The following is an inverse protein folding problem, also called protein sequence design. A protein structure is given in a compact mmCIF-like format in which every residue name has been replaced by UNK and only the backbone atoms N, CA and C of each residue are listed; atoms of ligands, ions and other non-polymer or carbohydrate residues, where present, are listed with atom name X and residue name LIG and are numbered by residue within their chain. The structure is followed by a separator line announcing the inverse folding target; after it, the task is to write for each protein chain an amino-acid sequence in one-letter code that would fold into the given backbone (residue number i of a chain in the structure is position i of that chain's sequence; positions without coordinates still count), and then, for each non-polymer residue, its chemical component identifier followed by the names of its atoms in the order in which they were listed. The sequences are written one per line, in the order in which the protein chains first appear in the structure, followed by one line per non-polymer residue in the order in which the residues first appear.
data_IF_226872217699
#
_entry.id   IF_226872217699
#
_cell.length_a   1.000
_cell.length_b   1.000
_cell.length_c   1.000
_cell.angle_alpha   90.00
_cell.angle_beta   90.00
_cell.angle_gamma   90.00
#
_symmetry.space_group_name_H-M   'P 1'
#
loop_
_entity.id
_entity.type
_entity.pdbx_description
1 polymer ?
#
# COMPACT_ATOMS: atom_id res chain seq x y z
N UNK A 1 49.03 -22.72 -22.77
CA UNK A 1 47.95 -21.95 -22.04
C UNK A 1 46.77 -21.90 -22.93
N UNK A 2 45.65 -22.61 -21.76
CA UNK A 2 44.48 -22.71 -21.72
C UNK A 2 43.16 -21.35 -22.05
N UNK A 3 42.69 -20.49 -22.70
CA UNK A 3 42.10 -19.82 -22.46
C UNK A 3 40.58 -20.27 -21.77
N UNK A 4 40.49 -20.61 -20.86
CA UNK A 4 38.68 -20.92 -19.98
C UNK A 4 37.77 -19.58 -20.45
N UNK A 5 37.37 -19.43 -21.16
CA UNK A 5 36.02 -18.26 -21.64
C UNK A 5 34.85 -18.62 -20.30
N UNK A 6 35.05 -18.24 -19.67
CA UNK A 6 34.10 -18.07 -18.51
C UNK A 6 32.62 -17.25 -18.94
N UNK A 7 31.60 -18.40 -19.50
CA UNK A 7 30.50 -17.09 -19.49
C UNK A 7 29.80 -16.60 -18.80
N UNK A 8 29.75 -14.95 -17.85
CA UNK A 8 29.44 -14.92 -17.36
C UNK A 8 27.63 -15.21 -18.24
N UNK A 9 26.57 -15.78 -17.59
CA UNK A 9 25.00 -15.57 -17.55
C UNK A 9 24.91 -14.22 -16.61
N UNK A 10 24.59 -13.41 -17.70
CA UNK A 10 23.84 -12.00 -17.01
C UNK A 10 22.65 -12.53 -16.82
N UNK A 11 21.92 -12.46 -15.73
CA UNK A 11 20.57 -13.03 -15.66
C UNK A 11 19.85 -11.48 -15.36
N UNK A 12 19.92 -10.91 -16.74
CA UNK A 12 18.73 -9.62 -17.08
C UNK A 12 17.47 -9.82 -16.79
N UNK A 13 16.76 -9.27 -15.91
CA UNK A 13 15.61 -9.24 -15.73
C UNK A 13 14.85 -8.74 -16.64
N UNK A 14 14.73 -9.24 -17.80
CA UNK A 14 13.56 -9.06 -18.97
C UNK A 14 12.12 -9.05 -18.42
N UNK A 15 11.85 -7.39 -18.19
CA UNK A 15 10.54 -6.96 -18.68
C UNK A 15 9.85 -7.09 -19.39
N UNK A 16 9.16 -8.12 -19.52
CA UNK A 16 8.52 -8.55 -20.39
C UNK A 16 6.96 -7.71 -20.76
N UNK A 17 6.83 -7.31 -21.81
CA UNK A 17 5.75 -6.29 -22.23
C UNK A 17 4.90 -6.99 -23.51
N UNK A 18 3.79 -6.99 -23.57
CA UNK A 18 2.77 -7.12 -24.57
C UNK A 18 2.62 -6.26 -25.59
N UNK A 19 3.37 -6.47 -26.99
CA UNK A 19 2.54 -5.49 -28.00
C UNK A 19 1.21 -5.75 -28.36
N UNK A 20 0.73 -4.70 -28.42
CA UNK A 20 -0.85 -4.82 -28.80
C UNK A 20 -0.84 -4.78 -30.48
N UNK A 21 -1.76 -4.91 -31.54
CA UNK A 21 -2.00 -4.88 -33.11
C UNK A 21 -1.71 -3.39 -33.54
N UNK A 22 -1.79 -1.90 -32.43
CA UNK A 22 -1.38 -0.76 -33.59
C UNK A 22 -0.14 -0.27 -33.04
N UNK A 23 0.71 -1.55 -32.26
CA UNK A 23 1.95 -1.15 -32.31
C UNK A 23 1.98 -0.69 -30.58
N UNK A 24 0.99 -0.05 -30.02
CA UNK A 24 1.10 0.13 -28.73
C UNK A 24 1.44 -1.04 -27.76
N UNK A 25 2.24 -0.82 -26.38
CA UNK A 25 2.90 -1.51 -25.53
C UNK A 25 2.21 -1.47 -24.53
N UNK A 26 1.99 -2.58 -23.52
CA UNK A 26 1.03 -3.36 -22.37
C UNK A 26 2.25 -4.07 -21.61
N UNK A 27 1.57 -4.21 -20.60
CA UNK A 27 2.82 -4.85 -19.22
C UNK A 27 2.49 -6.69 -19.65
N UNK A 28 3.36 -7.16 -19.52
CA UNK A 28 2.84 -8.66 -19.53
C UNK A 28 1.91 -9.41 -18.76
N UNK A 29 1.15 -8.34 -17.63
CA UNK A 29 0.34 -9.46 -17.04
C UNK A 29 -0.99 -8.27 -17.19
N UNK A 30 -1.57 -7.72 -18.50
CA UNK A 30 -2.49 -6.68 -19.01
C UNK A 30 -2.88 -7.63 -20.68
N UNK A 31 -3.81 -7.23 -20.99
CA UNK A 31 -4.66 -7.46 -21.98
C UNK A 31 -4.86 -6.23 -22.54
N UNK A 32 -4.40 -6.24 -24.06
CA UNK A 32 -4.79 -5.07 -25.27
C UNK A 32 -6.44 -5.72 -25.27
N UNK A 33 -6.68 -4.33 -25.57
CA UNK A 33 -7.95 -4.21 -25.41
C UNK A 33 -8.52 -3.12 -26.65
N UNK A 34 -9.32 -3.30 -27.10
CA UNK A 34 -9.47 -2.14 -28.62
C UNK A 34 -10.37 -0.67 -27.89
N UNK A 35 -10.29 0.37 -28.91
CA UNK A 35 -10.49 1.85 -27.87
C UNK A 35 -11.04 2.12 -29.22
N UNK A 36 -11.84 3.43 -29.21
CA UNK A 36 -11.91 4.28 -30.47
C UNK A 36 -10.66 4.76 -30.87
N UNK A 37 -9.34 5.33 -30.55
CA UNK A 37 -8.85 5.20 -31.41
C UNK A 37 -7.63 4.29 -31.23
N UNK A 38 -7.85 3.28 -30.64
CA UNK A 38 -6.28 2.12 -31.11
C UNK A 38 -6.79 1.32 -29.54
N UNK A 39 -5.81 0.95 -29.38
CA UNK A 39 -5.56 -0.31 -28.40
C UNK A 39 -5.28 0.75 -26.84
N UNK A 40 -5.70 -0.33 -26.02
CA UNK A 40 -5.67 0.13 -24.15
C UNK A 40 -4.97 -1.16 -23.37
N UNK A 41 -5.03 -0.89 -22.61
CA UNK A 41 -4.12 -1.98 -21.92
C UNK A 41 -5.64 -2.29 -20.68
N UNK A 42 -6.14 -3.52 -20.38
CA UNK A 42 -6.45 -3.95 -19.53
C UNK A 42 -5.48 -4.72 -18.80
N UNK A 43 -6.04 -3.83 -17.14
CA UNK A 43 -5.25 -4.47 -15.68
C UNK A 43 -5.51 -6.41 -15.51
N UNK A 44 -6.05 -6.86 -16.31
CA UNK A 44 -6.16 -8.36 -15.78
C UNK A 44 -5.39 -9.31 -16.83
N UNK A 45 -5.43 -10.36 -16.55
CA UNK A 45 -4.77 -11.23 -17.35
C UNK A 45 -5.92 -11.52 -17.94
N UNK A 46 -6.31 -12.33 -19.72
CA UNK A 46 -7.39 -12.57 -20.68
C UNK A 46 -8.48 -11.99 -20.26
N UNK A 47 -8.31 -10.52 -20.35
CA UNK A 47 -9.76 -9.56 -19.93
C UNK A 47 -11.01 -9.84 -20.92
N UNK A 48 -12.02 -9.79 -20.58
CA UNK A 48 -12.83 -9.67 -21.74
C UNK A 48 -13.45 -7.88 -21.74
N UNK A 49 -12.90 -7.66 -23.07
CA UNK A 49 -12.91 -6.46 -23.53
C UNK A 49 -14.39 -6.13 -23.63
N UNK A 50 -14.73 -5.18 -23.10
CA UNK A 50 -16.66 -4.63 -23.43
C UNK A 50 -16.45 -3.58 -24.45
N UNK A 51 -17.68 -3.64 -25.50
CA UNK A 51 -18.11 -3.37 -26.50
C UNK A 51 -18.76 -1.84 -26.04
N UNK A 52 -18.56 -1.30 -24.65
CA UNK A 52 -18.16 0.48 -24.54
C UNK A 52 -17.21 1.33 -25.21
N UNK A 53 -16.32 0.13 -25.37
CA UNK A 53 -14.75 0.62 -25.66
C UNK A 53 -13.95 1.74 -24.68
N UNK A 54 -14.62 1.44 -23.43
CA UNK A 54 -13.52 2.29 -22.54
C UNK A 54 -13.42 1.33 -21.01
N UNK A 55 -14.21 0.21 -21.27
CA UNK A 55 -14.37 -0.83 -20.10
C UNK A 55 -13.76 -2.17 -20.41
N UNK A 56 -13.72 -2.67 -19.48
CA UNK A 56 -13.16 -4.22 -19.38
C UNK A 56 -13.47 -4.86 -17.78
N UNK A 57 -13.36 -6.52 -18.38
CA UNK A 57 -13.83 -7.34 -17.30
C UNK A 57 -12.37 -8.21 -16.65
N UNK A 58 -12.52 -9.19 -15.57
CA UNK A 58 -11.80 -9.91 -15.43
C UNK A 58 -12.14 -11.69 -16.25
N UNK A 59 -11.12 -11.89 -16.56
CA UNK A 59 -11.47 -13.25 -17.58
C UNK A 59 -12.50 -14.01 -16.55
N UNK A 60 -13.49 -14.96 -17.08
CA UNK A 60 -14.61 -15.64 -16.63
C UNK A 60 -16.14 -14.85 -16.14
N UNK A 61 -15.76 -13.55 -16.56
CA UNK A 61 -17.25 -12.77 -16.62
C UNK A 61 -17.66 -12.03 -17.29
N UNK A 62 -18.73 -11.40 -17.71
CA UNK A 62 -19.37 -10.48 -18.92
C UNK A 62 -19.81 -9.31 -18.48
N UNK A 63 -19.35 -8.57 -19.43
CA UNK A 63 -19.86 -7.20 -19.76
C UNK A 63 -21.20 -6.82 -19.01
N UNK A 64 -21.68 -6.16 -18.88
CA UNK A 64 -23.24 -5.72 -18.46
C UNK A 64 -23.25 -3.98 -18.69
N UNK A 65 -23.95 -3.61 -19.75
CA UNK A 65 -23.34 -2.12 -20.02
C UNK A 65 -24.46 -1.65 -19.41
N UNK A 66 -25.30 -1.68 -18.81
CA UNK A 66 -26.61 -1.51 -18.62
C UNK A 66 -26.32 -0.85 -16.71
N UNK A 67 -25.79 -1.51 -16.02
CA UNK A 67 -25.50 -1.51 -14.64
C UNK A 67 -23.63 -1.32 -14.72
N UNK A 68 -22.95 -1.37 -15.63
CA UNK A 68 -21.78 -1.45 -15.45
C UNK A 68 -20.59 -2.14 -14.47
N UNK A 69 -21.32 -2.97 -14.71
CA UNK A 69 -20.87 -4.52 -14.05
C UNK A 69 -20.27 -5.61 -14.53
N UNK A 70 -19.43 -6.11 -14.18
CA UNK A 70 -19.11 -7.49 -14.65
C UNK A 70 -19.61 -8.79 -13.91
N UNK A 71 -20.23 -9.79 -14.87
CA UNK A 71 -21.44 -10.78 -14.09
C UNK A 71 -20.93 -11.62 -14.58
N UNK A 72 -20.71 -12.90 -13.74
CA UNK A 72 -20.21 -14.02 -13.88
C UNK A 72 -21.51 -15.05 -13.75
N UNK A 73 -21.70 -15.88 -14.92
CA UNK A 73 -22.20 -16.82 -15.16
C UNK A 73 -22.29 -18.03 -14.26
N UNK A 74 -23.82 -18.13 -13.55
CA UNK A 74 -23.82 -19.20 -12.93
C UNK A 74 -23.83 -18.40 -11.22
N UNK A 75 -23.30 -17.44 -10.88
CA UNK A 75 -22.50 -16.89 -9.73
C UNK A 75 -23.44 -15.42 -9.35
N UNK A 76 -24.65 -15.02 -9.27
CA UNK A 76 -25.24 -13.93 -9.87
C UNK A 76 -25.22 -12.96 -8.36
N UNK A 77 -24.48 -13.37 -7.04
CA UNK A 77 -24.25 -12.65 -5.88
C UNK A 77 -22.36 -12.12 -6.24
N UNK A 78 -21.76 -12.87 -7.11
CA UNK A 78 -20.82 -12.52 -7.60
C UNK A 78 -20.46 -11.37 -8.82
N UNK A 79 -20.97 -10.16 -8.93
CA UNK A 79 -20.64 -9.08 -9.70
C UNK A 79 -19.43 -8.46 -9.32
N UNK A 80 -18.93 -7.72 -10.22
CA UNK A 80 -17.54 -6.12 -9.79
C UNK A 80 -18.13 -5.45 -10.96
N UNK A 81 -17.63 -4.11 -10.19
CA UNK A 81 -17.40 -3.24 -11.25
C UNK A 81 -16.64 -3.69 -12.41
N UNK A 82 -17.12 -2.99 -13.45
CA UNK A 82 -16.22 -2.59 -14.45
C UNK A 82 -14.79 -2.05 -14.70
N UNK A 83 -13.82 -2.44 -15.03
CA UNK A 83 -12.59 -1.38 -14.86
C UNK A 83 -12.31 -0.60 -16.10
N UNK A 84 -12.67 0.59 -16.40
CA UNK A 84 -11.63 1.34 -17.10
C UNK A 84 -10.08 1.22 -17.52
N UNK A 85 -9.90 1.41 -19.20
CA UNK A 85 -9.03 0.96 -20.16
C UNK A 85 -7.76 1.81 -19.44
N UNK A 86 -6.45 1.34 -19.27
CA UNK A 86 -5.26 1.99 -18.92
C UNK A 86 -4.80 2.39 -20.37
N UNK A 87 -4.09 3.60 -20.75
CA UNK A 87 -3.83 4.39 -21.88
C UNK A 87 -2.43 3.35 -22.70
N UNK A 88 -2.52 2.86 -23.50
CA UNK A 88 -1.10 1.79 -23.96
C UNK A 88 -0.20 3.29 -24.07
N UNK A 89 1.00 2.68 -23.94
CA UNK A 89 2.32 3.20 -23.84
C UNK A 89 2.55 3.95 -25.79
N UNK A 90 2.55 4.85 -26.16
CA UNK A 90 2.37 5.19 -27.78
C UNK A 90 4.46 4.51 -27.48
N UNK A 91 4.91 3.94 -28.83
CA UNK A 91 6.14 3.87 -29.24
C UNK A 91 6.54 5.77 -28.93
N UNK A 92 7.71 5.32 -28.54
CA UNK A 92 8.57 6.55 -28.61
C UNK A 92 9.09 6.87 -30.76
N UNK A 93 8.15 7.54 -30.84
CA UNK A 93 8.52 8.20 -32.13
C UNK A 93 10.04 8.98 -31.91
N UNK A 94 11.19 8.38 -31.98
CA UNK A 94 12.10 9.93 -31.98
C UNK A 94 11.37 10.98 -33.58
N UNK A 95 11.18 12.09 -32.99
CA UNK A 95 11.34 13.61 -34.10
C UNK A 95 11.81 14.70 -33.58
N UNK A 96 13.37 14.98 -34.04
CA UNK A 96 13.16 16.39 -34.37
C UNK A 96 13.02 17.45 -33.80
N UNK A 97 13.85 18.04 -33.13
CA UNK A 97 13.91 19.64 -33.06
C UNK A 97 13.11 20.70 -33.95
N UNK A 98 12.31 21.28 -32.72
CA UNK A 98 11.37 22.35 -32.27
C UNK A 98 11.69 22.67 -30.98
N UNK A 99 12.54 24.04 -30.57
CA UNK A 99 12.21 25.22 -30.04
C UNK A 99 10.77 25.94 -29.90
N UNK A 100 10.24 26.02 -28.35
CA UNK A 100 9.12 26.51 -28.33
C UNK A 100 8.87 26.26 -26.84
N UNK A 101 8.35 27.42 -25.69
CA UNK A 101 9.42 27.50 -24.56
C UNK A 101 8.54 26.91 -23.36
N UNK A 102 9.21 26.76 -22.60
CA UNK A 102 9.22 27.05 -20.63
C UNK A 102 7.67 27.55 -20.08
N UNK A 103 6.80 27.25 -20.24
CA UNK A 103 5.79 27.54 -18.70
C UNK A 103 4.54 26.26 -19.13
N UNK A 104 3.77 26.18 -17.79
CA UNK A 104 2.66 25.61 -17.52
C UNK A 104 3.18 23.45 -17.62
N UNK A 105 4.29 23.47 -16.94
CA UNK A 105 3.98 21.74 -16.18
C UNK A 105 3.39 22.38 -14.89
N UNK A 106 2.14 22.24 -14.88
CA UNK A 106 1.43 22.57 -13.54
C UNK A 106 2.31 21.51 -12.54
N UNK A 107 2.48 22.08 -11.47
CA UNK A 107 3.48 21.97 -9.99
C UNK A 107 2.57 20.91 -9.29
N UNK A 108 2.87 19.59 -10.06
CA UNK A 108 1.91 18.21 -9.61
C UNK A 108 2.91 18.28 -7.90
N UNK A 109 2.21 19.01 -7.16
CA UNK A 109 2.32 19.02 -5.13
C UNK A 109 2.68 18.08 -4.86
N UNK A 110 3.75 17.54 -4.01
CA UNK A 110 4.45 16.70 -3.49
C UNK A 110 4.74 16.88 -2.05
N UNK A 111 3.39 15.57 -1.77
CA UNK A 111 3.38 15.12 -0.23
C UNK A 111 5.26 14.69 0.15
N UNK A 112 5.96 15.38 1.01
CA UNK A 112 7.01 14.79 1.99
C UNK A 112 6.53 13.43 3.08
N UNK A 113 7.27 12.82 2.73
CA UNK A 113 6.75 11.50 3.78
C UNK A 113 8.25 11.69 4.55
N UNK A 114 9.47 11.61 4.35
CA UNK A 114 10.23 12.47 5.11
C UNK A 114 11.79 12.71 4.28
N UNK A 115 12.69 12.70 4.43
CA UNK A 115 13.96 13.01 3.86
C UNK A 115 14.32 12.54 2.92
N UNK A 116 13.67 11.21 2.20
CA UNK A 116 13.67 10.68 1.80
C UNK A 116 12.55 10.06 0.32
N UNK A 117 11.89 9.96 1.38
CA UNK A 117 10.13 9.11 0.66
C UNK A 117 9.57 10.09 0.15
N UNK A 118 8.94 10.53 -0.79
CA UNK A 118 7.73 11.52 -1.28
C UNK A 118 6.53 11.35 -1.68
N UNK A 119 5.39 11.42 -1.40
CA UNK A 119 4.30 11.10 -2.68
C UNK A 119 4.02 12.04 -3.31
N UNK A 120 2.59 11.56 -4.45
CA UNK A 120 1.87 12.20 -5.27
C UNK A 120 1.54 13.75 -4.06
N UNK A 121 0.84 14.41 -5.07
CA UNK A 121 -0.45 15.11 -4.51
C UNK A 121 -2.09 14.26 -4.08
N UNK A 122 -2.43 14.96 -2.88
CA UNK A 122 -4.02 13.94 -2.81
C UNK A 122 -3.34 12.40 -2.13
N UNK A 123 -2.39 12.24 -1.53
CA UNK A 123 -2.22 11.07 -1.70
C UNK A 123 -1.84 11.08 0.31
N UNK A 124 -1.52 10.08 0.85
CA UNK A 124 -1.05 10.27 2.09
C UNK A 124 -0.19 8.84 2.30
N UNK A 125 1.36 9.65 3.17
CA UNK A 125 1.86 8.81 3.45
C UNK A 125 1.77 7.89 4.45
N UNK A 126 2.07 6.42 4.52
CA UNK A 126 1.61 5.72 5.45
C UNK A 126 3.38 4.51 5.65
N UNK A 127 3.29 4.66 6.77
CA UNK A 127 4.97 3.80 7.34
C UNK A 127 4.61 2.25 7.48
N UNK A 128 5.36 2.12 6.86
CA UNK A 128 5.57 0.19 6.90
C UNK A 128 5.93 -0.35 8.10
N UNK A 129 5.36 -1.19 8.61
CA UNK A 129 6.40 -1.84 10.18
C UNK A 129 7.80 -2.42 9.77
N UNK A 130 8.29 -2.68 9.05
CA UNK A 130 9.90 -3.62 8.12
C UNK A 130 10.58 -2.14 7.51
N UNK A 131 10.11 -0.61 7.79
CA UNK A 131 10.64 0.69 7.56
C UNK A 131 10.04 0.70 5.93
N UNK A 132 10.52 1.96 5.81
CA UNK A 132 10.35 2.32 4.95
C UNK A 132 8.44 3.43 4.55
N UNK A 133 8.12 3.72 3.36
CA UNK A 133 6.56 4.60 3.55
C UNK A 133 6.01 3.97 1.61
N UNK A 134 5.00 3.82 2.15
CA UNK A 134 4.14 3.84 1.21
C UNK A 134 3.02 4.95 1.07
N UNK A 135 2.59 5.30 -0.69
CA UNK A 135 1.73 6.44 -1.01
C UNK A 135 0.39 5.36 -0.68
N UNK A 136 -0.75 6.10 0.23
CA UNK A 136 -1.81 5.61 0.24
C UNK A 136 -2.86 6.80 -0.76
N UNK A 137 -3.72 6.35 -1.96
CA UNK A 137 -4.29 6.87 -2.71
C UNK A 137 -5.27 7.76 -2.22
N UNK A 138 -5.43 7.98 -0.78
CA UNK A 138 -6.64 8.37 -0.20
C UNK A 138 -6.36 9.72 0.63
N UNK A 139 -6.43 11.25 0.13
CA UNK A 139 -5.97 11.88 1.53
C UNK A 139 -7.14 13.06 1.83
N UNK A 140 -7.60 12.41 3.37
CA UNK A 140 -6.89 11.46 4.25
C UNK A 140 -7.15 10.24 4.12
N UNK A 141 -6.22 9.35 4.25
CA UNK A 141 -6.22 7.97 4.20
C UNK A 141 -6.03 7.13 5.77
N UNK A 142 -6.45 6.26 5.78
CA UNK A 142 -5.99 5.22 7.36
C UNK A 142 -5.32 4.56 6.77
N UNK A 143 -3.85 4.33 7.26
CA UNK A 143 -3.12 3.68 7.03
C UNK A 143 -3.14 1.98 8.27
N UNK A 144 -3.24 0.69 7.32
CA UNK A 144 -3.52 -0.20 7.86
C UNK A 144 -1.67 -0.42 8.79
N UNK A 145 -2.44 -1.61 9.77
CA UNK A 145 -0.83 -2.17 10.34
C UNK A 145 -0.30 -2.90 9.86
N UNK A 146 -0.28 -3.74 8.85
CA UNK A 146 0.32 -4.34 7.93
C UNK A 146 1.23 -3.58 6.89
N UNK A 147 0.85 -2.57 6.60
CA UNK A 147 2.07 -1.31 6.19
C UNK A 147 1.75 -1.33 4.36
N UNK A 148 0.92 -2.41 3.98
CA UNK A 148 0.70 -2.30 2.70
C UNK A 148 -0.69 -1.97 2.72
N UNK A 149 -1.84 -2.22 3.13
CA UNK A 149 -3.16 -1.67 2.45
C UNK A 149 -3.43 -0.25 3.70
N UNK A 150 -4.20 0.46 2.97
CA UNK A 150 -4.77 1.65 3.39
C UNK A 150 -6.52 2.02 3.20
N UNK A 151 -7.18 2.39 4.20
CA UNK A 151 -8.43 2.97 4.06
C UNK A 151 -9.00 4.03 3.52
N UNK A 152 -10.23 4.45 3.25
CA UNK A 152 -10.61 5.81 2.71
C UNK A 152 -10.68 6.22 4.12
N UNK A 153 -10.89 7.63 4.53
CA UNK A 153 -11.12 8.62 5.55
C UNK A 153 -12.76 7.83 6.26
N UNK A 154 -12.40 7.40 7.82
CA UNK A 154 -13.86 7.01 8.44
C UNK A 154 -13.94 5.22 8.40
N UNK A 155 -12.83 4.77 7.87
CA UNK A 155 -13.43 3.43 7.09
C UNK A 155 -11.77 2.87 8.15
N UNK A 156 -11.77 1.61 9.06
CA UNK A 156 -10.89 0.82 9.40
C UNK A 156 -10.80 -0.29 8.83
N UNK A 157 -9.56 -0.94 8.98
CA UNK A 157 -9.09 -1.86 8.37
C UNK A 157 -9.56 -3.60 8.82
N UNK A 158 -9.93 -4.18 8.23
CA UNK A 158 -10.41 -5.11 8.75
C UNK A 158 -8.92 -6.16 9.66
N UNK A 159 -9.02 -6.85 10.56
CA UNK A 159 -7.94 -8.00 11.03
C UNK A 159 -6.99 -8.79 10.25
N UNK A 160 -7.66 -9.43 9.03
CA UNK A 160 -7.16 -9.60 7.43
C UNK A 160 -6.58 -8.63 7.15
N UNK A 161 -6.50 -7.29 7.00
CA UNK A 161 -6.20 -6.51 6.15
C UNK A 161 -6.46 -6.55 4.43
N UNK A 162 -8.16 -7.31 4.07
CA UNK A 162 -8.39 -7.44 3.31
C UNK A 162 -9.49 -6.26 2.82
N UNK A 163 -10.17 -5.71 4.29
CA UNK A 163 -11.31 -4.74 4.02
C UNK A 163 -11.74 -3.70 4.91
N UNK A 164 -12.01 -2.31 4.33
CA UNK A 164 -12.06 -1.61 5.44
C UNK A 164 -13.70 -1.19 5.75
N UNK A 165 -13.95 -1.55 6.64
CA UNK A 165 -14.88 -1.32 7.86
C UNK A 165 -15.49 -0.57 8.63
N UNK A 166 -16.94 -0.39 8.78
CA UNK A 166 -17.01 1.32 9.89
C UNK A 166 -18.03 0.82 11.10
N UNK A 167 -18.09 1.61 12.09
CA UNK A 167 -18.62 0.80 13.17
C UNK A 167 -19.93 0.64 13.16
N UNK A 168 -20.95 0.75 12.29
CA UNK A 168 -22.27 0.09 11.68
C UNK A 168 -22.13 -0.66 11.26
N UNK A 169 -21.14 -1.73 10.50
CA UNK A 169 -21.20 -3.14 10.04
C UNK A 169 -21.63 -2.81 8.96
N UNK A 170 -21.30 -1.95 8.00
CA UNK A 170 -21.22 -1.29 6.62
C UNK A 170 -20.04 -1.70 6.03
N UNK A 171 -20.11 -3.13 5.23
CA UNK A 171 -18.53 -3.20 4.39
C UNK A 171 -18.80 -1.97 3.77
N UNK A 172 -17.47 -1.86 3.39
CA UNK A 172 -17.56 -0.98 1.67
C UNK A 172 -16.90 -2.06 0.66
N UNK A 173 -18.15 -2.16 -0.20
CA UNK A 173 -17.60 -3.35 -1.46
C UNK A 173 -16.32 -2.55 -2.45
N UNK A 174 -15.64 -3.01 -2.42
CA UNK A 174 -13.90 -2.99 -2.97
C UNK A 174 -14.14 -2.69 -4.49
N UNK A 175 -14.12 -1.70 -5.00
CA UNK A 175 -13.46 -1.47 -6.16
C UNK A 175 -12.00 -2.30 -6.17
N UNK A 176 -11.58 -3.50 -6.77
CA UNK A 176 -10.39 -3.95 -7.33
C UNK A 176 -9.51 -2.70 -7.05
N UNK A 177 -8.16 -2.35 -6.39
CA UNK A 177 -6.99 -2.35 -6.25
C UNK A 177 -6.25 -2.68 -6.82
N UNK A 178 -5.73 -2.14 -7.95
CA UNK A 178 -4.16 -2.66 -8.55
C UNK A 178 -2.90 -3.25 -7.67
N UNK A 179 -2.19 -4.15 -7.97
CA UNK A 179 -1.23 -4.48 -7.22
C UNK A 179 -0.30 -2.81 -7.16
N UNK A 180 0.06 -3.09 -5.85
CA UNK A 180 1.26 -1.75 -5.63
C UNK A 180 2.53 -2.25 -6.86
N UNK A 181 2.61 -1.37 -7.25
CA UNK A 181 4.02 -0.97 -8.21
C UNK A 181 4.85 -0.56 -6.79
N UNK A 182 5.59 -1.67 -5.97
CA UNK A 182 6.51 -1.56 -5.57
C UNK A 182 7.70 -1.13 -6.59
N UNK A 183 7.37 -0.01 -7.62
CA UNK A 183 8.99 0.55 -7.50
C UNK A 183 9.32 0.84 -6.30
N UNK A 184 10.71 0.64 -6.62
CA UNK A 184 11.76 1.27 -5.24
C UNK A 184 12.18 2.29 -5.50
N UNK A 185 11.60 3.32 -4.76
CA UNK A 185 11.82 4.88 -5.03
C UNK A 185 13.44 4.72 -5.54
N UNK A 186 13.87 5.00 -6.83
CA UNK A 186 15.10 5.02 -7.63
C UNK A 186 15.74 5.99 -6.56
N UNK A 187 17.26 4.97 -6.64
CA UNK A 187 18.14 5.50 -6.45
C UNK A 187 18.74 6.63 -7.07
N UNK A 188 18.61 8.33 -6.60
CA UNK A 188 19.09 9.08 -7.82
C UNK A 188 20.28 9.15 -7.57
N UNK A 189 20.78 9.01 -8.42
CA UNK A 189 22.82 8.86 -8.35
C UNK A 189 23.18 10.45 -8.51
N UNK A 190 23.87 10.98 -7.38
CA UNK A 190 24.34 12.13 -7.48
C UNK A 190 25.55 11.78 -8.16
N UNK A 191 26.48 12.67 -9.08
CA UNK A 191 27.78 12.64 -9.77
C UNK A 191 28.30 13.51 -9.20
N UNK A 192 29.18 12.35 -8.34
CA UNK A 192 30.37 13.40 -8.12
C UNK A 192 31.15 14.44 -7.43
N UNK A 193 31.65 14.35 -6.48
CA UNK A 193 32.74 14.54 -6.15
C UNK A 193 33.80 13.84 -5.53
N UNK A 194 35.46 13.44 -5.77
CA UNK A 194 36.20 13.34 -5.03
C UNK A 194 36.78 13.68 -3.85
N UNK A 195 37.66 12.86 -2.98
CA UNK A 195 38.91 12.61 -2.26
C UNK A 195 38.78 11.21 -1.25
N UNK A 196 39.35 10.39 -2.23
CA UNK A 196 40.65 9.89 -1.68
C UNK A 196 41.26 9.23 -0.41
N UNK A 197 41.57 7.74 -0.47
CA UNK A 197 42.24 6.71 -0.16
C UNK A 197 43.02 6.53 1.36
N UNK A 198 42.38 5.15 1.41
CA UNK A 198 42.95 4.25 1.95
C UNK A 198 42.64 3.18 3.00
N UNK A 199 42.38 1.93 2.05
CA UNK A 199 43.10 0.56 1.90
C UNK A 199 43.27 0.17 3.63
N UNK A 200 42.97 -0.46 4.25
CA UNK A 200 43.35 -2.45 3.96
C UNK A 200 42.68 -3.29 5.22
N UNK A 201 42.21 -4.13 5.17
CA UNK A 201 42.69 -5.40 5.02
C UNK A 201 41.34 -6.38 5.99
N UNK A 202 41.06 -7.30 4.94
CA UNK A 202 41.54 -8.83 5.19
C UNK A 202 40.91 -9.54 6.91
N UNK A 203 40.03 -10.12 6.36
CA UNK A 203 39.61 -11.34 7.82
C UNK A 203 40.22 -11.48 8.50
N UNK A 204 39.43 -11.75 10.19
CA UNK A 204 39.88 -12.59 11.09
C UNK A 204 38.15 -13.62 11.54
N UNK A 205 38.94 -14.82 11.87
CA UNK A 205 37.53 -15.65 12.27
C UNK A 205 36.44 -15.68 13.28
N UNK A 206 35.83 -16.47 13.40
CA UNK A 206 34.67 -16.62 14.33
C UNK A 206 34.27 -16.30 15.43
N UNK A 207 33.94 -15.72 16.09
CA UNK A 207 33.31 -15.95 18.08
C UNK A 207 31.92 -16.28 17.46
N UNK A 208 30.95 -17.16 17.96
CA UNK A 208 29.84 -17.43 18.39
C UNK A 208 29.28 -16.63 19.77
N UNK A 209 28.19 -16.34 19.83
CA UNK A 209 27.24 -15.62 20.19
C UNK A 209 27.47 -14.34 20.84
N UNK A 210 26.24 -12.94 20.79
CA UNK A 210 25.75 -12.26 21.37
C UNK A 210 24.41 -11.99 20.86
N UNK A 211 23.07 -12.26 21.28
CA UNK A 211 22.01 -11.98 21.20
C UNK A 211 21.61 -10.64 21.04
N UNK A 212 21.64 -9.89 19.47
CA UNK A 212 21.78 -8.49 19.45
C UNK A 212 20.39 -8.72 18.88
N UNK A 213 19.35 -8.00 19.70
CA UNK A 213 17.60 -8.41 19.77
C UNK A 213 17.34 -7.76 18.29
N UNK A 214 16.89 -8.21 17.52
CA UNK A 214 15.45 -7.86 16.89
C UNK A 214 15.34 -6.55 16.86
N UNK A 215 14.91 -5.21 16.38
CA UNK A 215 14.56 -4.71 16.43
C UNK A 215 13.13 -4.25 16.67
N UNK A 216 12.59 -3.99 17.80
CA UNK A 216 10.90 -4.40 17.88
C UNK A 216 10.31 -2.69 17.48
N UNK A 217 9.81 -3.62 16.37
CA UNK A 217 8.77 -2.55 15.72
C UNK A 217 7.62 -1.68 17.13
N UNK A 218 7.96 -0.03 17.24
CA UNK A 218 6.93 -0.29 18.04
C UNK A 218 5.99 1.29 17.78
N UNK A 219 5.07 0.72 18.06
CA UNK A 219 3.56 1.55 17.48
C UNK A 219 3.28 3.78 18.16
N UNK A 220 3.85 4.30 16.76
CA UNK A 220 3.68 5.39 17.94
C UNK A 220 2.43 6.59 17.77
N UNK A 221 2.22 6.55 19.07
CA UNK A 221 0.71 7.13 19.07
C UNK A 221 0.78 8.48 18.50
N UNK A 222 1.72 9.36 19.04
CA UNK A 222 1.90 10.54 18.51
C UNK A 222 3.90 11.42 18.07
N UNK A 223 3.80 12.28 18.12
CA UNK A 223 5.46 12.62 17.84
C UNK A 223 6.38 12.50 19.26
N UNK A 224 6.20 12.18 20.16
CA UNK A 224 7.23 12.20 21.06
C UNK A 224 6.12 11.34 22.33
N UNK A 225 4.85 9.55 21.76
CA UNK A 225 4.72 8.93 22.62
C UNK A 225 4.16 7.67 21.48
N UNK A 226 4.68 6.77 22.42
CA UNK A 226 4.55 5.23 21.36
C UNK A 226 4.49 4.36 22.60
N UNK A 227 4.06 3.01 22.24
CA UNK A 227 3.41 1.77 22.35
C UNK A 227 4.45 0.45 22.28
N UNK A 228 4.99 -0.63 22.94
CA UNK A 228 5.18 -1.78 22.39
C UNK A 228 4.49 -2.42 21.54
N UNK A 229 5.45 -3.04 20.61
CA UNK A 229 4.61 -3.84 19.67
C UNK A 229 3.26 -4.26 20.29
N UNK A 230 2.30 -4.71 19.25
CA UNK A 230 0.91 -5.67 19.02
C UNK A 230 -0.14 -4.90 20.28
N UNK A 231 0.36 -3.55 21.09
CA UNK A 231 -0.40 -2.88 22.03
C UNK A 231 -1.07 -1.75 21.08
N UNK A 232 -2.42 -1.18 21.90
CA UNK A 232 -3.15 0.02 20.91
C UNK A 232 -3.09 1.68 21.88
N UNK A 233 -2.39 2.72 20.71
CA UNK A 233 -2.70 3.80 21.24
C UNK A 233 -4.03 4.43 21.98
N UNK A 234 -4.45 4.72 23.14
CA UNK A 234 -5.58 5.17 23.98
C UNK A 234 -5.26 6.58 24.39
N UNK A 235 -6.28 7.22 23.84
CA UNK A 235 -6.04 9.21 24.18
C UNK A 235 -6.90 9.12 25.30
N UNK A 236 -6.63 9.67 26.46
CA UNK A 236 -7.29 9.50 27.54
C UNK A 236 -8.41 11.03 27.32
N UNK A 237 -8.72 11.99 28.52
CA UNK A 237 -9.79 12.81 28.30
C UNK A 237 -8.89 13.90 28.35
N UNK A 238 -7.78 13.93 29.20
CA UNK A 238 -7.07 14.68 29.34
C UNK A 238 -5.58 15.27 28.65
N UNK A 239 -6.18 14.30 27.34
CA UNK A 239 -4.41 14.30 26.16
C UNK A 239 -3.75 13.46 26.56
N UNK A 240 -3.41 12.85 27.59
CA UNK A 240 -2.23 11.67 27.79
C UNK A 240 -2.27 10.32 27.30
N UNK A 241 -1.33 9.79 26.29
CA UNK A 241 -1.66 8.59 26.06
C UNK A 241 -0.95 7.66 26.86
N UNK A 242 -1.74 6.39 26.49
CA UNK A 242 -1.71 4.94 27.51
C UNK A 242 -1.60 3.89 26.21
N UNK A 243 -0.91 2.82 26.26
CA UNK A 243 -1.17 1.53 25.58
C UNK A 243 -1.92 0.73 26.26
N UNK A 244 -3.29 0.66 25.58
CA UNK A 244 -3.97 -0.69 25.64
C UNK A 244 -3.34 -1.94 25.11
N UNK A 245 -3.31 -3.20 26.11
CA UNK A 245 -2.66 -4.22 25.79
C UNK A 245 -2.97 -5.15 24.45
N UNK A 246 -4.16 -4.85 24.19
CA UNK A 246 -4.88 -5.39 22.83
C UNK A 246 -4.65 -4.74 21.64
N UNK A 247 -4.56 -5.39 20.88
CA UNK A 247 -4.19 -5.18 19.44
C UNK A 247 -5.58 -4.93 18.97
N UNK A 248 -5.59 -3.83 18.37
CA UNK A 248 -7.05 -2.90 17.82
C UNK A 248 -8.26 -2.87 18.96
N UNK A 249 -7.88 -2.78 20.27
CA UNK A 249 -8.62 -2.56 21.30
C UNK A 249 -9.34 -1.53 21.49
N UNK A 250 -10.92 -1.15 22.07
CA UNK A 250 -11.35 -0.38 22.38
C UNK A 250 -11.16 0.65 23.38
N UNK A 251 -10.88 1.80 22.95
CA UNK A 251 -10.46 2.41 24.35
C UNK A 251 -11.76 2.90 24.91
N UNK A 252 -11.84 2.88 27.01
CA UNK A 252 -12.62 3.23 27.16
C UNK A 252 -12.64 5.04 27.96
N UNK A 253 -14.01 5.68 27.77
CA UNK A 253 -14.12 6.88 28.01
C UNK A 253 -13.46 7.10 29.48
N UNK A 254 -13.09 6.62 30.18
CA UNK A 254 -12.26 6.73 31.61
C UNK A 254 -10.48 7.17 31.12
N UNK A 255 -10.26 6.38 30.41
CA UNK A 255 -8.72 6.66 29.71
C UNK A 255 -7.75 5.78 30.19
N UNK A 256 -8.33 4.59 31.03
CA UNK A 256 -7.55 4.16 31.74
C UNK A 256 -7.86 2.73 31.54
N UNK A 257 -9.06 1.91 31.48
CA UNK A 257 -9.33 1.11 31.29
C UNK A 257 -9.65 1.01 29.02
N UNK A 258 -9.73 -0.70 28.43
CA UNK A 258 -9.86 -0.67 27.30
C UNK A 258 -10.39 -2.62 27.04
N UNK A 259 -11.16 -2.50 26.18
CA UNK A 259 -11.47 -3.50 25.77
C UNK A 259 -10.71 -4.17 24.78
N UNK A 260 -10.74 -5.71 24.29
CA UNK A 260 -10.27 -6.66 23.61
C UNK A 260 -11.21 -5.98 22.23
N UNK A 261 -10.54 -6.47 21.16
CA UNK A 261 -11.42 -6.20 19.65
C UNK A 261 -12.67 -6.27 19.53
N UNK A 262 -13.84 -6.22 19.13
CA UNK A 262 -14.90 -6.41 19.02
C UNK A 262 -16.27 -6.07 20.56
N UNK A 263 -15.15 -6.26 21.53
CA UNK A 263 -15.85 -5.46 22.59
C UNK A 263 -16.07 -4.19 23.05
N UNK A 264 -17.04 -3.44 23.78
CA UNK A 264 -17.25 -2.53 23.48
C UNK A 264 -17.50 -1.84 25.21
N UNK A 265 -16.51 -0.79 26.20
CA UNK A 265 -17.05 -0.42 27.23
C UNK A 265 -18.65 -0.58 27.60
N UNK A 266 -18.57 -0.85 29.30
CA UNK A 266 -20.03 -0.32 29.53
C UNK A 266 -19.77 0.98 30.10
N UNK A 267 -20.64 1.54 30.91
CA UNK A 267 -20.82 2.95 31.15
C UNK A 267 -20.04 2.94 32.28
N UNK A 268 -19.83 2.07 32.87
CA UNK A 268 -18.37 1.84 34.11
C UNK A 268 -17.14 2.27 33.69
N UNK A 269 -16.79 2.10 32.35
CA UNK A 269 -15.40 1.64 31.77
C UNK A 269 -14.45 0.48 32.34
N UNK A 270 -15.49 -0.69 33.68
CA UNK A 270 -14.98 -1.43 34.04
C UNK A 270 -14.88 -2.96 33.44
N UNK A 271 -15.99 -3.14 32.67
CA UNK A 271 -16.72 -4.24 31.75
C UNK A 271 -16.58 -4.22 30.15
N UNK A 272 -16.42 -5.35 29.48
CA UNK A 272 -16.97 -5.39 28.23
C UNK A 272 -17.88 -6.11 27.53
N UNK A 273 -18.24 -5.52 26.62
CA UNK A 273 -19.84 -6.58 26.53
C UNK A 273 -19.33 -6.63 24.92
N UNK A 274 -20.13 -7.80 24.56
CA UNK A 274 -20.17 -8.13 23.10
C UNK A 274 -21.32 -9.56 22.71
N UNK A 275 -22.56 -9.01 22.92
CA UNK A 275 -23.72 -9.68 22.55
C UNK A 275 -24.20 -10.17 24.22
N UNK A 276 -23.88 -11.04 24.37
CA UNK A 276 -24.45 -11.64 25.61
C UNK A 276 -22.93 -11.94 26.78
N UNK A 277 -21.77 -11.99 25.67
CA UNK A 277 -20.91 -11.75 26.83
C UNK A 277 -19.99 -10.86 27.62
N UNK A 278 -19.68 -10.59 28.71
CA UNK A 278 -19.46 -9.56 29.24
C UNK A 278 -18.04 -10.30 30.00
N UNK A 279 -16.97 -9.13 29.74
CA UNK A 279 -15.59 -9.88 30.43
C UNK A 279 -15.05 -8.96 31.47
N UNK A 280 -13.95 -8.59 32.22
CA UNK A 280 -13.57 -7.71 32.54
C UNK A 280 -12.83 -6.50 31.63
N UNK A 281 -12.77 -5.44 32.04
CA UNK A 281 -11.92 -4.40 30.97
C UNK A 281 -10.49 -4.60 30.85
N UNK A 282 -9.67 -4.54 30.18
CA UNK A 282 -7.81 -4.55 30.44
C UNK A 282 -7.43 -3.23 30.85
N UNK A 283 -6.75 -3.19 31.80
CA UNK A 283 -5.86 -1.87 32.33
C UNK A 283 -4.90 -1.49 31.42
N UNK A 284 -4.81 -0.20 30.90
CA UNK A 284 -3.91 0.34 30.26
C UNK A 284 -2.95 0.45 30.84
N UNK A 285 -1.57 0.47 30.12
CA UNK A 285 -0.33 1.55 30.76
C UNK A 285 0.17 2.59 30.22
N UNK A 286 0.99 3.51 30.78
CA UNK A 286 1.54 4.59 30.34
C UNK A 286 2.21 4.45 29.67
N UNK A 287 1.97 5.62 28.03
CA UNK A 287 2.72 5.41 26.88
C UNK A 287 4.63 5.57 26.79
N UNK A 288 5.25 5.08 26.38
CA UNK A 288 6.45 5.75 26.44
C UNK A 288 7.00 6.75 25.89
N UNK A 289 7.57 7.68 25.99
CA UNK A 289 7.92 8.59 25.64
C UNK A 289 9.41 9.07 24.88
N UNK A 290 9.60 9.61 23.81
CA UNK A 290 11.24 8.79 23.32
C UNK A 290 12.15 10.66 23.00
#
# INVERSE_FOLDING_TARGET
MFRVSLCLFVWGIASCSITCPDGNTCSDSTTCCKTEHGYACCPYPKAVCCLDLAHCCPSGFTCNLATLMCDKANQPWLNTPMVKKEAAEKPFTPLENSHIPEQQKGSVGVVHCDNYYVCPDGTTCCRHPKGGWFCCGYSPGRCCLDGYHCCPWGYDCDHTYTHCVRQQGLRYPFTPKQALSSVPAALLSTPKEQSSLKEQTSLTALTEASSGTHEVGVIRCDSRFFCPQGKTCCKGSGGQWSCCPYRLGECCSDGKHCCDYGYKCDSTSMMCKQGFSEIPAGTQERAKSN
#
